data_IF_204865378868
#
_entry.id   IF_204865378868
#
_cell.length_a   1.000
_cell.length_b   1.000
_cell.length_c   1.000
_cell.angle_alpha   90.00
_cell.angle_beta   90.00
_cell.angle_gamma   90.00
#
_symmetry.space_group_name_H-M   'P 1'
#
loop_
_entity.id
_entity.type
_entity.pdbx_description
1 polymer ?
#
# COMPACT_ATOMS: atom_id res chain seq x y z
N UNK A 1 -11.41 -1.08 4.70
CA UNK A 1 -9.70 -2.33 5.40
C UNK A 1 -10.27 -3.40 4.03
N UNK A 2 -11.25 -3.94 3.60
CA UNK A 2 -10.76 -4.45 2.38
C UNK A 2 -9.91 -4.55 1.25
N UNK A 3 -9.96 -2.95 0.85
CA UNK A 3 -9.33 -2.63 -0.26
C UNK A 3 -7.81 -2.22 0.05
N UNK A 4 -7.69 -1.99 1.57
CA UNK A 4 -6.19 -2.05 1.63
C UNK A 4 -5.50 -3.55 1.71
N UNK A 5 -6.23 -4.69 2.57
CA UNK A 5 -5.45 -5.53 1.92
C UNK A 5 -5.56 -6.49 0.27
N UNK A 6 -6.90 -6.00 -0.13
CA UNK A 6 -6.65 -6.57 -1.38
C UNK A 6 -5.33 -5.92 -2.19
N UNK A 7 -4.68 -4.59 -1.92
CA UNK A 7 -3.51 -3.99 -2.90
C UNK A 7 -2.61 -3.82 -2.58
N UNK A 8 -2.32 -4.39 -0.87
CA UNK A 8 -1.07 -5.12 -0.04
C UNK A 8 -1.16 -6.77 -0.93
N UNK A 9 -1.94 -7.42 -1.03
CA UNK A 9 -1.60 -8.56 -2.02
C UNK A 9 -1.27 -8.46 -3.32
N UNK A 10 -2.23 -7.04 -4.15
CA UNK A 10 -1.45 -6.77 -5.23
C UNK A 10 -0.11 -6.72 -5.18
N UNK A 11 0.27 -6.18 -4.23
CA UNK A 11 1.65 -5.43 -4.53
C UNK A 11 2.80 -6.93 -4.24
N UNK A 12 2.21 -7.46 -2.95
CA UNK A 12 3.14 -8.73 -2.73
C UNK A 12 3.39 -9.42 -3.78
N UNK A 13 2.44 -9.69 -4.45
CA UNK A 13 2.73 -10.57 -6.32
C UNK A 13 3.36 -9.72 -6.84
N UNK A 14 3.14 -8.24 -6.92
CA UNK A 14 3.98 -7.90 -8.20
C UNK A 14 5.51 -8.32 -7.25
N UNK A 15 6.09 -8.21 -5.85
CA UNK A 15 7.46 -8.60 -5.42
C UNK A 15 7.89 -9.75 -5.88
N UNK A 16 6.68 -10.89 -5.84
CA UNK A 16 7.20 -11.94 -6.31
C UNK A 16 7.41 -11.79 -7.88
N UNK A 17 6.65 -11.33 -8.53
CA UNK A 17 6.89 -11.32 -10.01
C UNK A 17 8.47 -10.69 -10.22
N UNK A 18 8.97 -9.68 -9.48
CA UNK A 18 10.43 -8.98 -9.62
C UNK A 18 11.28 -10.25 -9.44
N UNK A 19 10.89 -10.77 -8.03
CA UNK A 19 12.35 -12.02 -7.66
C UNK A 19 11.84 -12.82 -9.04
N UNK A 20 11.24 -13.10 -9.47
CA UNK A 20 11.24 -14.19 -10.46
C UNK A 20 11.91 -13.62 -11.73
N UNK A 21 11.36 -12.38 -12.28
CA UNK A 21 12.78 -11.46 -13.06
C UNK A 21 14.37 -11.61 -12.43
N UNK A 22 14.73 -11.32 -11.30
CA UNK A 22 15.91 -11.35 -10.49
C UNK A 22 16.54 -12.91 -10.97
N UNK A 23 15.87 -13.92 -10.49
CA UNK A 23 16.42 -15.39 -10.56
C UNK A 23 16.30 -15.32 -12.27
N UNK A 24 15.64 -14.97 -12.88
CA UNK A 24 15.71 -15.03 -14.95
C UNK A 24 16.97 -14.15 -15.48
N UNK A 25 17.01 -13.05 -14.80
CA UNK A 25 17.97 -12.00 -15.28
C UNK A 25 19.42 -12.89 -14.70
N UNK A 26 20.04 -13.49 -13.41
CA UNK A 26 20.74 -14.24 -12.92
C UNK A 26 21.25 -15.25 -13.80
N UNK A 27 20.03 -16.24 -14.08
CA UNK A 27 20.09 -17.53 -14.94
C UNK A 27 21.11 -17.22 -16.02
N UNK A 28 20.11 -15.33 -16.96
CA UNK A 28 20.52 -15.06 -18.31
C UNK A 28 22.45 -14.66 -18.14
N UNK A 29 22.81 -14.26 -17.05
CA UNK A 29 23.64 -13.57 -17.09
C UNK A 29 24.99 -14.64 -17.05
N UNK A 30 24.66 -15.70 -16.31
CA UNK A 30 25.21 -16.75 -16.45
C UNK A 30 26.57 -16.95 -17.99
N UNK A 31 25.35 -16.51 -18.65
CA UNK A 31 25.96 -17.01 -20.46
C UNK A 31 27.27 -15.65 -20.64
N UNK A 32 27.01 -14.49 -20.40
CA UNK A 32 27.86 -13.29 -20.17
C UNK A 32 28.80 -13.86 -19.60
N UNK A 33 28.81 -14.99 -17.81
CA UNK A 33 29.69 -14.77 -16.99
C UNK A 33 30.52 -15.71 -18.13
N UNK A 34 29.87 -16.71 -18.43
CA UNK A 34 31.16 -18.19 -19.46
C UNK A 34 31.33 -17.39 -20.57
N UNK A 35 31.08 -16.47 -20.80
CA UNK A 35 31.75 -16.07 -22.43
C UNK A 35 33.23 -15.12 -21.49
N UNK A 36 32.97 -14.59 -20.75
CA UNK A 36 34.03 -13.40 -20.15
C UNK A 36 35.36 -14.15 -19.06
N UNK A 37 34.39 -16.04 -18.48
CA UNK A 37 35.50 -16.55 -17.97
C UNK A 37 36.46 -17.50 -19.18
N UNK A 38 35.96 -17.71 -20.58
CA UNK A 38 36.61 -18.29 -21.34
C UNK A 38 37.88 -17.53 -22.15
N UNK A 39 37.54 -15.96 -22.18
CA UNK A 39 38.23 -14.81 -22.87
C UNK A 39 39.02 -14.75 -21.97
N UNK A 40 39.40 -14.69 -20.37
CA UNK A 40 40.52 -14.85 -19.63
C UNK A 40 41.61 -16.06 -20.44
N UNK A 41 41.63 -17.29 -21.03
CA UNK A 41 42.19 -18.33 -21.17
C UNK A 41 42.96 -18.18 -22.79
N UNK A 42 42.94 -17.70 -23.21
CA UNK A 42 43.61 -17.00 -24.93
C UNK A 42 43.91 -18.38 -25.51
N UNK A 43 42.67 -19.30 -26.23
CA UNK A 43 42.51 -20.17 -26.45
C UNK A 43 41.82 -20.07 -28.50
N UNK A 44 42.11 -20.66 -29.33
CA UNK A 44 42.11 -20.48 -30.46
C UNK A 44 40.59 -21.23 -30.62
N UNK A 45 40.37 -21.92 -29.70
CA UNK A 45 38.89 -22.60 -29.48
C UNK A 45 37.74 -21.73 -28.89
N UNK A 46 38.42 -20.59 -28.18
CA UNK A 46 37.49 -20.23 -27.39
C UNK A 46 36.34 -19.35 -27.96
N UNK A 47 36.94 -18.90 -28.86
CA UNK A 47 35.88 -17.64 -29.96
C UNK A 47 34.51 -18.26 -30.23
N UNK A 48 34.72 -19.92 -31.13
CA UNK A 48 33.14 -20.22 -31.22
C UNK A 48 32.67 -20.57 -30.23
N UNK A 49 33.20 -20.92 -29.03
CA UNK A 49 32.38 -20.82 -27.17
C UNK A 49 31.53 -19.75 -27.12
N UNK A 50 32.45 -18.56 -26.86
CA UNK A 50 31.99 -17.30 -26.83
C UNK A 50 30.59 -16.62 -27.37
N UNK A 51 30.79 -16.87 -28.75
CA UNK A 51 29.71 -16.61 -29.66
C UNK A 51 28.29 -17.73 -29.36
N UNK A 52 28.73 -18.83 -28.85
CA UNK A 52 27.85 -19.82 -28.65
C UNK A 52 27.18 -19.25 -27.23
N UNK A 53 27.65 -18.83 -26.24
CA UNK A 53 27.53 -17.91 -25.21
C UNK A 53 26.82 -16.88 -25.45
N UNK A 54 27.48 -15.79 -25.81
CA UNK A 54 26.63 -14.63 -26.72
C UNK A 54 25.60 -14.76 -27.05
N UNK A 55 25.20 -16.24 -28.21
CA UNK A 55 23.98 -16.05 -28.72
C UNK A 55 22.80 -16.53 -27.38
N UNK A 56 22.96 -17.27 -26.91
CA UNK A 56 22.33 -17.63 -26.01
C UNK A 56 21.39 -16.81 -24.68
N UNK A 57 22.65 -15.65 -24.35
CA UNK A 57 22.42 -14.58 -24.18
C UNK A 57 20.83 -13.83 -24.69
N UNK A 58 21.25 -13.78 -25.91
CA UNK A 58 20.80 -13.21 -26.73
C UNK A 58 18.92 -13.84 -27.16
N UNK A 59 18.98 -14.75 -27.28
CA UNK A 59 17.79 -15.58 -27.05
C UNK A 59 17.09 -15.60 -26.33
N UNK A 60 18.16 -15.38 -24.95
CA UNK A 60 16.55 -14.80 -23.68
C UNK A 60 16.66 -13.32 -23.73
N UNK A 61 15.16 -13.47 -23.39
CA UNK A 61 14.56 -12.50 -23.24
C UNK A 61 14.54 -11.59 -22.16
N UNK A 62 14.51 -10.39 -22.10
CA UNK A 62 15.00 -9.34 -21.10
C UNK A 62 13.42 -9.78 -19.92
N UNK A 63 13.93 -9.89 -18.83
CA UNK A 63 12.69 -10.69 -17.73
C UNK A 63 12.10 -9.44 -16.98
N UNK A 64 12.59 -8.58 -17.25
CA UNK A 64 12.00 -7.11 -17.10
C UNK A 64 10.82 -6.39 -18.08
N UNK A 65 10.62 -7.09 -19.21
CA UNK A 65 10.24 -6.09 -20.49
C UNK A 65 8.89 -6.59 -20.21
N UNK A 66 8.58 -7.68 -19.42
CA UNK A 66 7.01 -8.21 -19.35
C UNK A 66 6.95 -7.61 -17.90
N UNK A 67 7.68 -6.66 -16.57
CA UNK A 67 6.93 -6.12 -15.72
C UNK A 67 6.03 -4.91 -16.55
N UNK A 68 4.83 -5.21 -15.95
CA UNK A 68 4.04 -4.00 -16.51
C UNK A 68 3.71 -2.98 -16.46
N UNK A 69 4.06 -2.06 -17.19
CA UNK A 69 3.99 -0.38 -16.79
C UNK A 69 3.43 0.00 -15.60
N UNK A 70 4.88 0.19 -14.72
CA UNK A 70 5.25 0.46 -13.75
C UNK A 70 4.27 1.69 -13.13
N UNK A 71 3.75 2.47 -14.17
CA UNK A 71 2.99 3.72 -14.19
C UNK A 71 1.72 3.16 -13.95
N UNK A 72 1.12 2.58 -14.36
CA UNK A 72 -0.12 2.17 -14.53
C UNK A 72 -0.26 1.42 -12.60
N UNK A 73 0.67 0.77 -12.26
CA UNK A 73 0.62 0.74 -10.95
C UNK A 73 0.68 1.64 -10.04
N UNK A 74 1.95 2.51 -10.15
CA UNK A 74 2.04 3.98 -8.98
C UNK A 74 0.40 4.61 -9.33
N UNK A 75 -0.15 4.78 -10.41
CA UNK A 75 -1.14 5.28 -10.36
C UNK A 75 -2.61 4.62 -9.66
N UNK A 76 -2.63 3.59 -9.86
CA UNK A 76 -3.65 2.46 -8.85
C UNK A 76 -3.43 2.24 -7.33
N UNK A 77 -2.04 2.52 -7.04
CA UNK A 77 -1.32 2.85 -5.48
C UNK A 77 -1.95 4.11 -5.31
N UNK A 78 -1.13 5.08 -6.10
CA UNK A 78 -1.66 6.87 -5.56
C UNK A 78 -3.41 6.62 -5.46
N UNK A 79 -4.18 6.24 -6.09
CA UNK A 79 -5.36 6.56 -5.90
C UNK A 79 -5.98 6.05 -4.79
N UNK A 80 -5.79 4.70 -4.27
CA UNK A 80 -6.31 4.11 -3.24
C UNK A 80 -5.52 4.77 -1.68
N UNK A 81 -4.03 5.44 -2.21
CA UNK A 81 -3.35 6.23 -1.03
C UNK A 81 -4.24 7.11 -0.54
N UNK A 82 -4.73 8.00 -2.22
CA UNK A 82 -5.72 9.12 -1.70
C UNK A 82 -6.99 8.40 -1.18
N UNK A 83 -7.46 7.83 -1.82
CA UNK A 83 -9.15 7.04 -0.98
C UNK A 83 -9.02 6.75 0.57
N UNK A 84 -7.47 6.38 0.79
CA UNK A 84 -7.80 5.93 2.42
C UNK A 84 -7.29 7.10 3.19
N UNK A 85 -6.45 7.98 3.05
CA UNK A 85 -6.61 9.63 3.19
C UNK A 85 -7.68 10.07 3.15
N UNK A 86 -8.51 10.50 2.01
CA UNK A 86 -10.18 10.78 2.29
C UNK A 86 -10.98 9.78 3.49
N UNK A 87 -10.88 8.85 3.42
CA UNK A 87 -11.65 7.80 4.67
C UNK A 87 -11.28 8.61 6.12
N UNK A 88 -9.96 8.51 5.89
CA UNK A 88 -9.11 9.09 7.54
C UNK A 88 -9.48 10.08 7.81
N UNK A 89 -10.18 11.10 6.58
CA UNK A 89 -10.51 12.52 6.92
C UNK A 89 -11.87 12.94 7.36
N UNK A 90 -12.71 11.92 6.47
CA UNK A 90 -14.17 11.99 6.80
C UNK A 90 -14.52 11.35 8.34
N UNK A 91 -13.74 10.53 8.91
CA UNK A 91 -13.92 9.71 10.28
C UNK A 91 -13.39 10.88 11.35
N UNK A 92 -12.40 11.51 11.03
CA UNK A 92 -12.00 12.49 11.51
C UNK A 92 -12.42 13.58 11.91
N UNK A 93 -13.41 14.00 11.22
CA UNK A 93 -14.28 14.81 10.98
C UNK A 93 -15.62 14.55 11.63
N UNK A 94 -16.79 13.18 11.48
CA UNK A 94 -17.26 12.51 12.12
C UNK A 94 -16.81 12.44 14.28
N UNK A 95 -15.34 12.45 14.39
CA UNK A 95 -15.08 12.16 15.69
C UNK A 95 -15.33 13.59 16.08
N UNK A 96 -15.20 14.61 15.65
CA UNK A 96 -15.02 16.29 16.01
C UNK A 96 -16.24 16.62 16.21
N UNK A 97 -17.05 16.29 15.43
CA UNK A 97 -18.63 16.36 14.96
C UNK A 97 -18.83 16.36 16.61
N UNK A 98 -18.96 14.44 16.75
CA UNK A 98 -19.13 13.76 17.73
C UNK A 98 -18.67 14.54 19.33
N UNK A 99 -17.16 15.32 19.17
CA UNK A 99 -17.45 15.94 20.93
C UNK A 99 -17.95 17.14 20.32
N UNK A 100 -18.00 17.85 19.55
CA UNK A 100 -18.81 19.05 19.81
C UNK A 100 -20.68 19.10 20.14
N UNK A 101 -21.04 18.15 19.73
CA UNK A 101 -22.70 17.54 19.56
C UNK A 101 -22.58 17.33 21.01
N UNK A 102 -21.20 16.60 21.96
CA UNK A 102 -21.49 16.21 23.51
C UNK A 102 -20.98 17.42 24.04
N UNK A 103 -20.26 18.47 23.76
CA UNK A 103 -19.65 19.70 24.33
C UNK A 103 -20.95 20.96 24.73
N UNK A 104 -21.59 20.53 23.65
CA UNK A 104 -22.58 21.58 23.77
C UNK A 104 -24.17 21.18 24.85
N UNK A 105 -24.31 21.62 25.97
CA UNK A 105 -25.13 21.49 26.98
C UNK A 105 -26.30 22.10 25.92
N UNK A 106 -27.26 21.47 25.28
CA UNK A 106 -28.50 22.04 24.87
C UNK A 106 -28.45 23.88 24.77
N UNK A 107 -28.62 23.93 23.36
CA UNK A 107 -28.65 25.10 23.36
C UNK A 107 -30.18 24.78 22.85
N UNK A 108 -31.66 25.38 23.76
CA UNK A 108 -32.53 25.55 24.15
C UNK A 108 -33.91 24.71 23.04
N UNK A 109 -34.28 23.26 23.38
CA UNK A 109 -35.51 23.51 23.31
C UNK A 109 -36.31 23.71 24.20
N UNK A 110 -36.25 25.02 24.74
CA UNK A 110 -37.40 25.57 25.53
C UNK A 110 -37.88 26.63 25.08
N UNK A 111 -37.68 26.89 24.16
CA UNK A 111 -38.19 27.80 22.92
C UNK A 111 -39.50 27.83 22.26
N UNK A 112 -39.99 26.39 21.91
CA UNK A 112 -41.71 25.75 21.62
C UNK A 112 -42.49 25.56 22.42
N UNK A 113 -41.97 25.49 23.56
CA UNK A 113 -43.52 25.18 25.06
C UNK A 113 -43.75 26.48 25.60
N UNK A 114 -43.17 27.53 25.02
CA UNK A 114 -43.71 29.13 25.52
C UNK A 114 -45.05 29.98 24.73
N UNK A 115 -44.76 29.23 23.78
CA UNK A 115 -45.95 29.77 23.21
C UNK A 115 -47.52 28.37 22.54
N UNK A 116 -47.60 27.76 23.64
CA UNK A 116 -48.35 27.16 23.52
C UNK A 116 -49.50 27.11 25.07
N UNK A 117 -48.77 27.28 25.69
CA UNK A 117 -49.36 27.87 27.39
C UNK A 117 -49.68 29.35 27.32
N UNK A 118 -49.64 30.06 26.31
CA UNK A 118 -50.28 31.20 26.19
C UNK A 118 -51.52 31.36 25.70
N UNK A 119 -51.98 30.68 24.56
CA UNK A 119 -53.25 30.18 23.44
C UNK A 119 -54.37 29.65 24.27
N UNK A 120 -54.33 29.62 25.19
CA UNK A 120 -55.62 28.53 25.98
C UNK A 120 -55.85 29.25 27.24
N UNK A 121 -55.66 29.70 27.52
CA UNK A 121 -56.03 30.92 29.11
C UNK A 121 -57.59 31.98 28.29
N UNK A 122 -57.48 32.07 27.01
CA UNK A 122 -58.26 33.19 26.60
C UNK A 122 -59.96 33.15 26.41
N UNK A 123 -60.58 31.16 26.52
CA UNK A 123 -61.75 30.85 25.76
C UNK A 123 -62.31 30.57 27.20
N UNK A 124 -61.91 29.54 27.93
CA UNK A 124 -63.10 28.65 29.10
C UNK A 124 -62.45 28.73 30.48
N UNK A 125 -63.71 29.40 31.05
CA UNK A 125 -63.56 29.62 32.87
C UNK A 125 -63.84 27.62 33.14
N UNK A 126 -63.51 27.97 34.46
CA UNK A 126 -64.05 27.13 35.26
C UNK A 126 -64.61 25.60 34.27
N UNK A 127 -63.96 23.95 34.84
CA UNK A 127 -64.31 23.08 35.81
C UNK A 127 -63.15 22.27 35.71
N UNK A 128 -63.17 20.95 37.02
CA UNK A 128 -62.33 20.17 37.58
C UNK A 128 -61.09 19.80 37.22
N UNK A 129 -60.64 20.73 38.04
CA UNK A 129 -59.72 19.31 38.71
C UNK A 129 -60.04 18.18 39.16
N UNK A 130 -59.11 17.15 39.29
CA UNK A 130 -59.52 15.78 40.08
C UNK A 130 -59.03 15.00 38.87
N UNK A 131 -57.91 14.90 38.21
CA UNK A 131 -56.93 13.40 38.68
C UNK A 131 -56.06 14.11 38.56
N UNK A 132 -55.27 12.94 39.81
CA UNK A 132 -53.74 13.67 40.20
C UNK A 132 -52.80 13.32 39.00
N UNK A 133 -51.17 14.17 38.92
CA UNK A 133 -50.53 13.74 38.13
C UNK A 133 -50.05 12.47 38.23
N UNK A 134 -50.47 11.16 37.11
CA UNK A 134 -50.08 10.31 37.10
C UNK A 134 -48.84 9.96 36.57
N UNK A 135 -47.56 9.68 37.10
CA UNK A 135 -46.72 10.10 37.12
C UNK A 135 -46.26 9.64 35.62
N UNK A 136 -45.97 10.66 35.14
CA UNK A 136 -45.60 9.98 33.52
C UNK A 136 -43.55 10.36 33.66
N UNK A 137 -43.06 9.02 35.25
CA UNK A 137 -41.57 9.36 35.30
C UNK A 137 -41.31 8.08 33.96
N UNK A 138 -41.27 8.67 32.49
CA UNK A 138 -40.72 8.17 31.28
C UNK A 138 -39.13 8.35 31.56
N UNK A 139 -38.66 7.31 31.88
CA UNK A 139 -37.39 6.85 32.80
C UNK A 139 -36.34 8.20 31.58
N UNK A 140 -36.12 8.90 31.87
CA UNK A 140 -35.71 10.32 30.96
C UNK A 140 -34.11 9.78 31.77
N UNK A 141 -34.03 9.71 32.87
CA UNK A 141 -32.85 9.24 33.86
C UNK A 141 -32.15 7.61 33.00
N UNK A 142 -32.84 6.99 32.43
CA UNK A 142 -32.09 5.73 32.26
C UNK A 142 -32.26 6.02 30.69
N UNK A 143 -33.01 6.40 29.47
CA UNK A 143 -32.88 6.80 28.49
C UNK A 143 -31.31 7.59 27.99
N UNK A 144 -31.42 8.35 29.26
CA UNK A 144 -30.38 9.90 29.06
C UNK A 144 -29.11 8.95 29.47
N UNK A 145 -28.72 7.85 30.04
CA UNK A 145 -28.03 6.99 30.62
C UNK A 145 -27.61 6.23 29.20
N UNK A 146 -28.13 5.23 28.91
CA UNK A 146 -28.76 4.32 27.32
C UNK A 146 -28.12 5.09 26.24
N UNK A 147 -28.45 6.35 26.31
CA UNK A 147 -28.17 7.06 25.18
C UNK A 147 -26.71 7.53 25.21
N UNK A 148 -26.02 8.02 26.84
CA UNK A 148 -24.85 8.12 26.67
C UNK A 148 -23.77 7.04 26.80
N UNK A 149 -24.04 5.82 27.14
CA UNK A 149 -23.44 4.67 27.10
C UNK A 149 -23.56 4.54 25.89
N UNK A 150 -24.48 4.36 24.74
CA UNK A 150 -24.55 4.19 23.47
C UNK A 150 -23.45 5.19 22.41
N UNK A 151 -23.31 6.86 22.61
CA UNK A 151 -22.88 7.54 22.18
C UNK A 151 -21.24 7.26 23.08
N UNK A 152 -20.93 6.84 23.92
CA UNK A 152 -19.72 6.62 24.21
C UNK A 152 -19.25 5.52 23.93
N UNK A 153 -19.44 4.40 23.51
CA UNK A 153 -19.41 3.14 22.81
C UNK A 153 -19.26 3.41 21.33
N UNK A 154 -19.92 4.38 21.08
CA UNK A 154 -20.10 4.90 19.19
C UNK A 154 -18.52 5.64 19.23
N UNK A 155 -18.29 6.67 20.05
CA UNK A 155 -16.93 7.72 20.20
C UNK A 155 -15.67 6.14 20.51
N UNK A 156 -15.50 5.78 21.21
CA UNK A 156 -14.32 4.89 21.31
C UNK A 156 -14.61 3.72 19.76
N UNK A 157 -15.66 3.27 19.75
CA UNK A 157 -15.64 2.19 18.34
C UNK A 157 -15.14 3.43 17.09
N UNK A 158 -15.63 4.67 16.60
CA UNK A 158 -15.31 5.62 16.21
C UNK A 158 -13.33 6.08 16.21
N UNK A 159 -13.21 6.02 16.98
CA UNK A 159 -11.71 6.19 17.40
C UNK A 159 -11.22 5.45 17.04
N UNK A 160 -11.21 3.52 17.38
CA UNK A 160 -10.88 2.89 16.81
C UNK A 160 -10.01 2.17 15.62
N UNK A 161 -11.63 2.94 14.71
CA UNK A 161 -11.90 3.01 13.05
C UNK A 161 -10.69 3.86 12.87
N UNK A 162 -10.82 5.31 13.60
CA UNK A 162 -9.69 5.88 13.40
C UNK A 162 -8.20 5.36 13.36
N UNK A 163 -7.97 4.59 14.10
CA UNK A 163 -6.59 3.97 14.30
C UNK A 163 -6.38 2.85 13.78
N UNK A 164 -7.31 2.05 12.96
CA UNK A 164 -7.08 1.20 11.99
C UNK A 164 -7.06 1.83 10.62
N UNK A 165 -7.62 3.04 10.05
CA UNK A 165 -7.22 4.07 8.94
C UNK A 165 -6.27 4.63 9.01
N UNK A 166 -5.23 5.03 10.49
CA UNK A 166 -4.07 5.68 10.93
C UNK A 166 -2.95 4.57 9.94
N UNK A 167 -3.04 3.18 10.65
CA UNK A 167 -2.20 2.22 10.68
C UNK A 167 -2.56 1.98 9.48
N UNK A 168 -3.33 1.79 8.47
CA UNK A 168 -3.70 1.36 6.92
C UNK A 168 -2.76 2.56 5.91
N UNK A 169 -3.32 4.01 6.53
CA UNK A 169 -2.92 5.10 5.92
C UNK A 169 -1.52 4.94 5.69
N UNK A 170 -0.74 4.76 7.09
CA UNK A 170 0.64 4.79 7.11
C UNK A 170 1.41 3.77 6.65
N UNK A 171 1.01 2.46 6.32
CA UNK A 171 1.29 1.36 5.60
C UNK A 171 1.45 1.57 4.20
N UNK A 172 0.12 1.93 3.62
CA UNK A 172 0.08 2.43 1.58
C UNK A 172 1.02 3.53 1.59
N UNK A 173 1.23 4.59 2.44
CA UNK A 173 2.24 5.25 2.11
C UNK A 173 3.64 4.76 2.41
N UNK A 174 3.99 4.52 2.81
CA UNK A 174 5.60 3.39 3.18
C UNK A 174 5.58 2.59 1.86
N UNK A 175 4.45 1.38 1.65
CA UNK A 175 4.25 0.74 0.43
C UNK A 175 4.45 1.84 -0.72
N UNK A 176 3.81 2.74 -0.89
CA UNK A 176 3.94 3.59 -2.46
C UNK A 176 5.31 4.29 -2.66
N UNK A 177 5.95 4.65 -1.81
CA UNK A 177 8.12 4.93 -1.47
C UNK A 177 8.73 3.85 -1.53
N UNK A 178 8.69 2.29 -1.35
CA UNK A 178 9.46 1.26 -1.97
C UNK A 178 8.93 1.03 -3.34
N UNK A 179 7.56 1.15 -4.15
CA UNK A 179 7.71 1.20 -5.28
C UNK A 179 7.82 1.92 -6.19
N UNK A 180 7.99 3.04 -5.59
CA UNK A 180 8.57 4.21 -6.37
C UNK A 180 10.26 3.74 -6.50
N UNK A 181 10.75 3.11 -5.51
CA UNK A 181 12.29 2.60 -5.44
C UNK A 181 12.49 1.47 -6.34
N UNK A 182 11.58 0.61 -6.40
CA UNK A 182 11.46 -0.75 -6.98
C UNK A 182 11.50 -0.42 -8.56
N UNK A 183 10.42 0.42 -8.92
CA UNK A 183 10.41 0.95 -10.42
C UNK A 183 11.49 1.57 -10.93
N UNK A 184 12.39 2.66 -9.89
CA UNK A 184 13.75 2.99 -10.72
C UNK A 184 14.67 2.26 -10.85
N UNK A 185 14.60 1.70 -9.83
CA UNK A 185 15.94 0.12 -10.20
C UNK A 185 15.53 -1.12 -11.00
N UNK A 186 14.35 -1.27 -11.50
CA UNK A 186 14.25 -2.04 -12.70
C UNK A 186 13.94 -1.84 -13.49
N UNK A 187 13.78 -0.37 -13.86
CA UNK A 187 14.03 0.62 -14.83
C UNK A 187 15.64 0.95 -14.86
N UNK A 188 16.45 1.07 -14.52
CA UNK A 188 17.91 1.06 -14.34
C UNK A 188 18.10 -0.48 -15.11
N UNK A 189 17.83 -1.19 -14.66
CA UNK A 189 18.02 -3.11 -14.75
C UNK A 189 17.93 -2.93 -16.20
N UNK A 190 16.23 -2.74 -16.56
CA UNK A 190 16.06 -3.19 -18.05
C UNK A 190 17.18 -2.34 -18.89
N UNK A 191 17.23 -1.09 -18.50
CA UNK A 191 18.09 -0.15 -19.83
C UNK A 191 19.67 -0.46 -19.44
N UNK A 192 19.94 -1.12 -18.66
CA UNK A 192 21.22 -1.79 -18.25
C UNK A 192 21.45 -3.25 -19.24
N UNK A 193 20.66 -3.90 -19.10
CA UNK A 193 20.46 -5.41 -19.95
C UNK A 193 19.66 -4.95 -21.26
N UNK A 194 18.95 -3.84 -21.82
CA UNK A 194 19.14 -3.59 -23.62
C UNK A 194 20.35 -2.85 -23.97
N UNK A 195 20.87 -2.20 -23.33
CA UNK A 195 22.45 -1.63 -23.87
C UNK A 195 23.10 -3.02 -23.71
N UNK A 196 23.32 -3.91 -22.61
CA UNK A 196 24.59 -4.88 -22.94
C UNK A 196 23.39 -5.82 -24.68
N UNK A 197 22.84 -6.25 -24.69
CA UNK A 197 22.13 -7.05 -25.55
C UNK A 197 22.24 -6.21 -26.86
N UNK A 198 22.33 -4.91 -27.07
CA UNK A 198 22.61 -3.96 -28.24
C UNK A 198 24.29 -4.49 -28.51
N UNK A 199 25.07 -3.83 -27.35
CA UNK A 199 26.23 -4.49 -27.67
C UNK A 199 26.96 -5.55 -28.10
N UNK A 200 26.02 -6.83 -27.69
CA UNK A 200 25.94 -7.91 -28.09
C UNK A 200 25.77 -8.47 -29.62
N UNK A 201 24.66 -7.46 -29.46
CA UNK A 201 24.29 -7.86 -31.17
C UNK A 201 25.16 -7.03 -32.31
N UNK A 202 25.45 -6.11 -32.02
CA UNK A 202 26.26 -5.24 -32.94
C UNK A 202 27.66 -6.11 -32.97
N UNK A 203 28.05 -6.64 -31.85
CA UNK A 203 29.55 -7.69 -31.72
C UNK A 203 29.21 -8.98 -32.91
N UNK A 204 28.26 -9.89 -32.69
CA UNK A 204 27.55 -10.94 -33.59
C UNK A 204 27.39 -10.65 -34.71
N UNK A 205 26.92 -8.99 -35.07
CA UNK A 205 26.70 -8.68 -36.63
C UNK A 205 27.74 -8.38 -37.67
N UNK A 206 29.12 -7.97 -36.95
CA UNK A 206 30.25 -7.15 -37.21
C UNK A 206 31.16 -8.50 -37.59
N UNK A 207 31.61 -9.67 -36.63
CA UNK A 207 32.19 -11.21 -37.07
C UNK A 207 33.88 -10.51 -37.13
N UNK A 208 33.98 -9.30 -36.16
CA UNK A 208 35.71 -9.18 -36.21
C UNK A 208 36.03 -9.10 -34.86
N UNK A 209 37.06 -10.18 -34.62
CA UNK A 209 37.95 -10.58 -33.39
C UNK A 209 38.25 -9.11 -32.37
N UNK A 210 38.46 -8.09 -33.21
CA UNK A 210 38.90 -6.74 -32.41
C UNK A 210 37.68 -6.35 -31.28
N UNK A 211 36.91 -5.99 -32.19
CA UNK A 211 35.46 -5.24 -31.44
C UNK A 211 34.96 -6.22 -30.84
N UNK A 212 35.15 -7.69 -30.95
CA UNK A 212 34.70 -8.85 -30.38
C UNK A 212 35.44 -8.30 -28.39
N UNK A 213 37.01 -8.08 -28.48
CA UNK A 213 37.68 -7.84 -27.57
C UNK A 213 37.09 -6.52 -26.46
N UNK A 214 37.24 -5.86 -27.59
CA UNK A 214 36.83 -4.38 -26.69
C UNK A 214 35.39 -4.57 -26.01
N UNK A 215 34.62 -5.07 -26.85
CA UNK A 215 32.98 -5.01 -26.30
C UNK A 215 33.09 -6.35 -24.84
N UNK A 216 33.84 -7.11 -25.20
CA UNK A 216 33.87 -7.63 -23.78
C UNK A 216 34.59 -7.15 -22.73
N UNK A 217 35.34 -6.36 -23.39
CA UNK A 217 36.07 -5.51 -21.96
C UNK A 217 35.49 -4.43 -21.13
N UNK A 218 34.25 -4.15 -22.08
CA UNK A 218 33.15 -3.31 -21.34
C UNK A 218 32.10 -4.10 -21.24
N UNK A 219 31.94 -5.09 -21.12
CA UNK A 219 31.04 -6.49 -20.71
C UNK A 219 31.33 -6.08 -19.38
N UNK A 220 32.74 -6.62 -18.88
CA UNK A 220 33.48 -6.70 -17.99
C UNK A 220 33.59 -6.12 -17.21
N UNK A 221 33.70 -4.81 -17.25
CA UNK A 221 33.72 -3.55 -16.58
C UNK A 221 32.11 -3.14 -16.27
N UNK A 222 30.89 -3.60 -16.82
CA UNK A 222 30.17 -3.08 -16.30
C UNK A 222 29.30 -4.35 -15.29
N UNK A 223 29.82 -6.23 -15.55
CA UNK A 223 29.69 -6.73 -15.08
C UNK A 223 29.38 -6.38 -13.35
N UNK A 224 30.05 -6.31 -12.85
CA UNK A 224 30.25 -6.33 -11.18
C UNK A 224 29.45 -5.36 -10.34
N UNK A 225 28.70 -3.98 -11.45
CA UNK A 225 28.38 -2.39 -10.81
C UNK A 225 26.75 -3.54 -11.35
N UNK A 226 26.83 -4.43 -12.53
CA UNK A 226 25.23 -4.42 -12.79
C UNK A 226 24.52 -5.83 -11.56
N UNK A 227 25.55 -6.60 -11.52
CA UNK A 227 25.27 -7.70 -10.16
C UNK A 227 25.02 -6.67 -8.95
N UNK A 228 25.84 -5.91 -8.60
CA UNK A 228 25.37 -4.97 -7.44
C UNK A 228 24.18 -3.97 -7.90
N UNK A 229 23.90 -3.74 -9.00
CA UNK A 229 22.74 -3.34 -8.62
C UNK A 229 21.22 -4.51 -8.49
N UNK A 230 21.63 -5.87 -9.29
CA UNK A 230 20.88 -7.09 -9.27
C UNK A 230 20.35 -7.30 -7.99
N UNK A 231 21.48 -7.26 -6.97
CA UNK A 231 21.53 -7.22 -5.81
C UNK A 231 20.61 -6.53 -4.52
N UNK A 232 20.80 -5.32 -5.00
CA UNK A 232 20.06 -3.99 -4.41
C UNK A 232 18.93 -3.89 -4.61
N UNK A 233 18.52 -4.25 -5.81
CA UNK A 233 16.96 -4.52 -6.23
C UNK A 233 16.62 -6.01 -5.50
N UNK A 234 17.09 -7.06 -5.25
CA UNK A 234 16.42 -8.19 -4.41
C UNK A 234 16.56 -7.58 -3.38
N UNK A 235 17.59 -6.92 -2.51
CA UNK A 235 17.14 -6.48 -0.87
C UNK A 235 16.09 -5.57 -0.73
N UNK A 236 15.96 -4.76 -2.02
CA UNK A 236 14.49 -3.90 -2.03
C UNK A 236 13.35 -4.64 -1.98
N UNK A 237 13.59 -5.37 -2.54
CA UNK A 237 12.12 -6.26 -2.95
C UNK A 237 11.82 -7.11 -1.69
N UNK A 238 12.78 -7.54 -0.96
CA UNK A 238 12.38 -8.20 0.42
C UNK A 238 11.96 -7.59 1.39
N UNK A 239 12.48 -6.25 1.20
CA UNK A 239 12.48 -5.45 2.47
C UNK A 239 10.96 -4.77 1.92
N UNK A 240 10.55 -4.75 0.87
CA UNK A 240 9.21 -4.33 0.54
C UNK A 240 7.71 -5.34 1.51
N UNK A 241 8.60 -6.71 1.04
CA UNK A 241 7.82 -7.55 1.85
C UNK A 241 7.83 -7.73 3.24
N UNK A 242 8.64 -7.72 3.71
CA UNK A 242 8.82 -7.73 5.27
C UNK A 242 7.42 -6.33 5.37
N UNK A 243 8.17 -5.22 4.89
CA UNK A 243 6.98 -4.15 5.47
C UNK A 243 5.56 -4.15 4.77
N UNK A 244 5.33 -5.13 4.11
CA UNK A 244 4.13 -5.58 3.51
C UNK A 244 3.18 -5.93 4.83
N UNK A 245 4.04 -7.08 4.95
CA UNK A 245 3.37 -8.02 6.02
C UNK A 245 3.06 -7.23 7.41
N UNK A 246 4.39 -6.61 7.98
CA UNK A 246 4.05 -5.97 9.34
C UNK A 246 3.23 -5.11 8.99
N UNK A 247 2.79 -4.48 8.11
CA UNK A 247 1.62 -3.42 8.15
C UNK A 247 0.22 -4.30 7.69
N UNK A 248 0.27 -5.52 7.40
CA UNK A 248 -0.70 -6.34 7.37
C UNK A 248 -1.39 -6.68 8.78
N UNK A 249 -0.14 -6.96 9.74
CA UNK A 249 0.02 -7.75 10.94
C UNK A 249 -0.68 -7.10 12.14
N UNK A 250 -0.03 -5.48 11.75
CA UNK A 250 -0.43 -4.01 12.99
C UNK A 250 -2.16 -3.73 12.39
N UNK A 251 -2.87 -3.94 11.38
CA UNK A 251 -4.14 -3.52 10.79
C UNK A 251 -4.88 -4.95 11.57
N UNK A 252 -4.63 -6.09 11.43
CA UNK A 252 -4.94 -7.47 11.60
C UNK A 252 -5.36 -7.25 13.36
N UNK A 253 -4.29 -6.64 13.77
CA UNK A 253 -3.82 -6.70 15.68
C UNK A 253 -5.15 -5.87 16.03
N UNK A 254 -5.12 -4.23 15.17
CA UNK A 254 -6.38 -3.46 15.65
C UNK A 254 -7.00 -3.85 15.57
N UNK A 255 -7.68 -4.61 14.21
CA UNK A 255 -8.72 -5.39 14.32
C UNK A 255 -9.82 -6.17 15.03
N UNK A 256 -8.31 -7.02 15.52
CA UNK A 256 -8.96 -8.32 16.45
C UNK A 256 -8.92 -7.35 18.03
N UNK A 257 -8.43 -6.81 18.14
CA UNK A 257 -8.22 -5.64 19.73
C UNK A 257 -9.50 -4.89 19.60
N UNK A 258 -10.20 -4.28 18.76
CA UNK A 258 -11.08 -3.42 18.58
C UNK A 258 -12.46 -4.31 18.66
N UNK A 259 -12.19 -5.80 18.03
CA UNK A 259 -13.51 -6.74 18.55
C UNK A 259 -13.75 -7.57 19.34
N UNK A 260 -12.66 -7.99 20.21
CA UNK A 260 -12.51 -8.23 21.51
C UNK A 260 -13.45 -7.09 22.59
N UNK A 261 -12.90 -5.66 22.54
CA UNK A 261 -13.70 -4.74 23.55
C UNK A 261 -15.18 -4.83 22.74
N UNK A 262 -15.19 -5.37 22.05
CA UNK A 262 -17.08 -4.92 21.74
C UNK A 262 -17.49 -6.50 22.20
N UNK A 263 -17.02 -7.54 22.42
CA UNK A 263 -17.51 -8.72 22.77
C UNK A 263 -17.49 -8.95 24.43
N UNK A 264 -16.51 -8.13 25.25
CA UNK A 264 -16.35 -7.97 26.56
C UNK A 264 -16.69 -6.71 27.26
N UNK A 265 -17.62 -5.87 26.62
CA UNK A 265 -17.85 -4.49 26.84
C UNK A 265 -18.85 -4.51 28.10
N UNK A 266 -18.55 -4.35 29.06
CA UNK A 266 -18.82 -3.52 30.26
C UNK A 266 -18.75 -2.05 30.06
#
# INVERSE_FOLDING_TARGET
>A
MLSYFDISAEASHICSHILKSINQVQCNYQFIQKALDIMDYESPQSFKIIIIQLNSFMFSNNPFSNLYDFKLLSEKHSEVLHHLKSMRKKVVRKIKLNKYLKNTPGICITATFGLIAATVIATHTLTALIMGPAILSFPYKKLKLKLKKLSFSRSRFLSKVCDQLDIAAKGTYILNRDFDTLSRLVARLHGEIEHNRKMVQFCLDRKEDKFSLQMMNELKKSDVGFRKKVEELEEQVYLCLVTINRARGLVIKEMTESCAEQHFGM
#
